data_IF_453874035291
#
_entry.id   IF_453874035291
#
_cell.length_a   1.000
_cell.length_b   1.000
_cell.length_c   1.000
_cell.angle_alpha   90.00
_cell.angle_beta   90.00
_cell.angle_gamma   90.00
#
_symmetry.space_group_name_H-M   'P 1'
#
loop_
_entity.id
_entity.type
_entity.pdbx_description
1 polymer ?
#
# COMPACT_ATOMS: atom_id res chain seq x y z
N UNK A 1 20.76 -1.01 39.24
CA UNK A 1 19.95 -2.61 39.32
C UNK A 1 19.74 -2.83 38.16
N UNK A 2 20.19 -4.32 37.67
CA UNK A 2 19.80 -4.86 36.63
C UNK A 2 18.20 -5.21 36.35
N UNK A 3 17.82 -4.31 35.42
CA UNK A 3 16.38 -4.65 35.56
C UNK A 3 15.73 -5.95 34.43
N UNK A 4 15.19 -6.80 35.13
CA UNK A 4 15.27 -7.99 34.74
C UNK A 4 14.13 -8.09 33.69
N UNK A 5 14.50 -8.77 32.38
CA UNK A 5 14.21 -8.98 31.30
C UNK A 5 12.35 -9.24 31.54
N UNK A 6 12.39 -10.34 32.42
CA UNK A 6 11.08 -11.47 32.84
C UNK A 6 10.20 -9.97 33.32
N UNK A 7 10.60 -9.07 34.52
CA UNK A 7 9.72 -8.27 34.62
C UNK A 7 9.17 -7.39 33.26
N UNK A 8 10.37 -6.64 32.67
CA UNK A 8 9.67 -6.33 31.49
C UNK A 8 8.92 -6.89 30.76
N UNK A 9 8.90 -8.31 30.31
CA UNK A 9 7.71 -8.85 29.36
C UNK A 9 6.51 -8.21 30.19
N UNK A 10 6.27 -9.12 31.38
CA UNK A 10 5.03 -9.00 31.92
C UNK A 10 4.48 -7.98 31.97
N UNK A 11 5.26 -6.49 32.57
CA UNK A 11 4.85 -5.46 32.61
C UNK A 11 4.03 -4.86 31.05
N UNK A 12 4.92 -5.29 30.30
CA UNK A 12 4.59 -4.53 28.53
C UNK A 12 3.57 -5.67 27.68
N UNK A 13 3.39 -6.99 28.77
CA UNK A 13 2.70 -7.58 27.71
C UNK A 13 3.15 -8.31 26.27
N UNK A 14 5.13 -8.78 26.81
CA UNK A 14 5.75 -9.11 25.74
C UNK A 14 5.54 -10.85 26.15
N UNK A 15 5.20 -11.69 24.76
CA UNK A 15 5.12 -13.12 24.95
C UNK A 15 6.28 -13.99 23.75
N UNK A 16 6.73 -14.59 24.54
CA UNK A 16 7.97 -15.42 24.23
C UNK A 16 9.40 -15.43 25.19
N UNK A 17 10.20 -16.15 24.59
CA UNK A 17 11.77 -16.69 25.29
C UNK A 17 12.52 -16.46 24.08
N UNK A 18 12.39 -16.46 22.97
CA UNK A 18 13.47 -16.42 21.97
C UNK A 18 14.72 -15.74 22.07
N UNK A 19 15.95 -15.95 21.99
CA UNK A 19 17.20 -15.42 22.20
C UNK A 19 16.88 -13.93 21.66
N UNK A 20 16.64 -13.83 20.38
CA UNK A 20 16.30 -12.60 19.46
C UNK A 20 15.65 -11.60 20.04
N UNK A 21 14.78 -11.88 20.34
CA UNK A 21 13.59 -10.91 21.23
C UNK A 21 13.91 -10.63 22.68
N UNK A 22 14.34 -11.45 23.36
CA UNK A 22 15.51 -11.12 24.57
C UNK A 22 16.61 -10.15 24.32
N UNK A 23 17.31 -10.30 23.48
CA UNK A 23 18.24 -9.28 23.31
C UNK A 23 17.64 -7.90 22.35
N UNK A 24 16.75 -8.21 22.02
CA UNK A 24 16.54 -6.56 21.57
C UNK A 24 15.84 -5.70 22.47
N UNK A 25 15.12 -6.40 23.79
CA UNK A 25 14.82 -5.90 25.04
C UNK A 25 15.79 -5.62 25.98
N UNK A 26 16.97 -6.47 26.23
CA UNK A 26 18.06 -6.27 26.41
C UNK A 26 18.79 -4.52 25.88
N UNK A 27 19.02 -5.04 24.60
CA UNK A 27 19.20 -3.34 23.96
C UNK A 27 18.87 -2.11 24.19
N UNK A 28 17.15 -2.84 24.07
CA UNK A 28 16.37 -1.24 24.40
C UNK A 28 16.63 -0.98 26.04
N UNK A 29 16.25 -1.71 26.93
CA UNK A 29 16.56 -1.35 28.14
C UNK A 29 18.12 -0.22 28.49
N UNK A 30 19.24 -1.01 27.91
CA UNK A 30 20.82 -0.23 28.07
C UNK A 30 20.70 1.09 27.61
N UNK A 31 20.04 1.08 26.05
CA UNK A 31 20.09 2.63 25.77
C UNK A 31 19.09 3.02 26.47
N UNK A 32 18.30 2.97 26.86
CA UNK A 32 17.14 3.39 27.48
C UNK A 32 17.48 4.63 28.64
N UNK A 33 18.48 4.44 29.96
CA UNK A 33 19.17 6.15 30.19
C UNK A 33 19.50 6.85 29.56
N UNK A 34 20.12 6.65 27.66
CA UNK A 34 20.99 7.79 27.05
C UNK A 34 19.66 8.29 26.44
N UNK A 35 20.43 9.43 26.00
CA UNK A 35 19.63 10.09 24.44
C UNK A 35 19.64 9.84 23.49
N UNK A 36 19.87 8.66 23.44
CA UNK A 36 20.76 8.30 21.75
C UNK A 36 19.84 8.10 20.55
N UNK A 37 19.77 8.24 19.60
CA UNK A 37 18.46 7.62 18.48
C UNK A 37 18.48 6.51 18.27
N UNK A 38 17.65 6.05 18.23
CA UNK A 38 17.17 4.82 18.28
C UNK A 38 16.36 3.86 17.14
N UNK A 39 16.56 2.97 16.02
CA UNK A 39 16.00 2.44 15.13
C UNK A 39 15.46 1.04 15.14
N UNK A 40 14.24 1.00 15.82
CA UNK A 40 13.87 -0.53 15.47
C UNK A 40 13.49 -0.93 14.17
N UNK A 41 13.83 -1.95 13.46
CA UNK A 41 13.76 -2.79 12.41
C UNK A 41 13.15 -3.57 12.79
N UNK A 42 12.45 -4.21 11.59
CA UNK A 42 11.67 -5.76 11.50
C UNK A 42 10.11 -6.02 10.97
N UNK A 43 9.61 -6.73 10.25
CA UNK A 43 8.49 -6.70 9.73
C UNK A 43 7.19 -6.62 10.12
N UNK A 44 6.69 -5.79 9.67
CA UNK A 44 5.01 -5.84 9.51
C UNK A 44 4.25 -6.53 10.90
N UNK A 45 3.26 -5.74 11.96
CA UNK A 45 3.03 -6.85 12.70
C UNK A 45 3.97 -7.94 13.77
N UNK A 46 5.13 -7.15 13.99
CA UNK A 46 6.17 -8.33 14.72
C UNK A 46 5.99 -7.76 16.46
N UNK A 47 5.66 -6.23 16.42
CA UNK A 47 5.16 -5.89 17.97
C UNK A 47 6.38 -4.60 17.95
N UNK A 48 7.11 -3.91 17.19
CA UNK A 48 7.48 -2.67 17.25
C UNK A 48 7.39 -1.81 18.42
N UNK A 49 6.06 -1.48 17.86
CA UNK A 49 5.39 -0.57 18.90
C UNK A 49 5.86 -0.73 20.42
N UNK A 50 6.25 -1.92 21.03
CA UNK A 50 6.50 -1.83 22.40
C UNK A 50 7.69 -1.45 22.37
N UNK A 51 8.26 -1.30 22.51
CA UNK A 51 10.25 -1.02 22.45
C UNK A 51 10.08 0.71 22.67
N UNK A 52 9.80 1.32 22.02
CA UNK A 52 9.93 2.50 22.12
C UNK A 52 8.82 3.02 23.76
N UNK A 53 7.90 2.61 24.14
CA UNK A 53 7.48 2.27 25.61
C UNK A 53 8.44 1.97 26.65
N UNK A 54 9.07 0.64 26.13
CA UNK A 54 10.25 -0.24 26.91
C UNK A 54 11.43 1.13 27.35
N UNK A 55 11.58 2.21 26.41
CA UNK A 55 12.87 2.77 26.10
C UNK A 55 12.48 4.17 27.09
N UNK A 56 11.36 4.63 26.74
CA UNK A 56 10.40 5.89 26.98
C UNK A 56 10.67 5.62 28.79
N UNK A 57 9.96 4.89 29.40
CA UNK A 57 9.51 4.48 30.51
C UNK A 57 10.90 4.07 31.29
N UNK A 58 11.81 3.51 30.59
CA UNK A 58 13.20 3.32 31.77
C UNK A 58 14.01 4.20 31.18
N UNK A 59 13.26 5.40 30.84
CA UNK A 59 14.82 7.02 30.11
C UNK A 59 14.06 7.92 31.79
N UNK A 60 15.37 9.08 31.49
CA UNK A 60 15.62 9.76 32.43
C UNK A 60 14.21 10.99 32.55
N UNK A 61 13.74 10.92 30.75
CA UNK A 61 12.50 11.45 30.53
C UNK A 61 11.09 10.69 30.48
N UNK A 62 11.21 9.74 31.61
CA UNK A 62 9.72 8.85 31.61
C UNK A 62 8.84 9.80 31.96
N UNK A 63 8.74 10.97 32.72
CA UNK A 63 7.74 11.53 33.18
C UNK A 63 7.49 12.91 32.09
N UNK A 64 8.21 12.88 31.10
CA UNK A 64 8.00 14.32 30.03
C UNK A 64 6.99 12.88 29.09
N UNK A 65 6.69 14.06 27.61
CA UNK A 65 5.45 13.77 26.84
C UNK A 65 6.10 12.64 26.62
N UNK A 66 5.26 11.38 25.76
CA UNK A 66 5.40 10.27 24.93
C UNK A 66 4.24 10.41 23.79
N UNK A 67 4.65 11.02 22.44
CA UNK A 67 4.23 10.89 21.25
C UNK A 67 4.07 10.19 20.11
N UNK A 68 3.64 9.08 19.75
CA UNK A 68 3.73 7.95 19.06
C UNK A 68 2.89 8.81 17.88
N UNK A 69 3.97 8.95 16.29
CA UNK A 69 3.60 9.21 15.00
C UNK A 69 3.45 8.17 14.33
N UNK A 70 2.50 7.80 13.19
CA UNK A 70 2.65 6.80 11.97
C UNK A 70 2.92 7.53 10.87
N UNK A 71 4.25 7.31 10.25
CA UNK A 71 4.21 8.74 9.43
C UNK A 71 4.09 7.98 7.97
N UNK A 72 3.51 6.68 7.96
CA UNK A 72 2.92 6.17 6.61
C UNK A 72 1.23 6.44 6.70
N UNK A 73 0.81 6.84 8.04
CA UNK A 73 -0.77 6.87 8.22
C UNK A 73 -1.02 8.54 7.79
N UNK A 74 0.08 9.53 7.77
CA UNK A 74 -0.04 10.61 7.35
C UNK A 74 -0.18 11.40 5.94
N UNK A 75 -1.14 11.85 5.32
CA UNK A 75 -0.53 12.53 3.72
C UNK A 75 0.23 13.21 3.87
N UNK A 76 1.10 13.06 2.66
CA UNK A 76 2.43 13.64 2.15
C UNK A 76 2.45 15.23 2.49
N UNK A 77 1.03 15.72 1.54
CA UNK A 77 0.72 17.05 1.80
C UNK A 77 0.76 17.54 3.13
N UNK A 78 0.07 17.01 4.19
CA UNK A 78 0.04 17.36 5.50
C UNK A 78 1.53 17.18 6.56
N UNK A 79 2.19 16.43 6.32
CA UNK A 79 2.98 15.71 7.23
C UNK A 79 3.89 16.29 7.96
N UNK A 80 4.57 17.26 7.06
CA UNK A 80 5.24 18.69 7.98
C UNK A 80 4.52 19.45 8.54
N UNK A 81 3.33 19.80 8.41
CA UNK A 81 2.34 20.38 9.53
C UNK A 81 2.43 19.69 10.33
N UNK A 82 1.62 18.68 10.76
CA UNK A 82 1.56 18.27 11.71
C UNK A 82 2.50 17.43 12.44
N UNK A 83 3.79 17.34 11.75
CA UNK A 83 5.18 17.05 12.37
C UNK A 83 5.64 18.45 13.41
N UNK A 84 5.64 19.26 12.14
CA UNK A 84 6.58 20.88 12.90
C UNK A 84 5.87 22.17 13.38
N UNK A 85 4.26 22.24 13.32
CA UNK A 85 3.55 22.51 13.21
C UNK A 85 3.58 23.93 12.04
N UNK A 86 2.26 25.01 11.60
CA UNK A 86 2.14 25.59 11.04
C UNK A 86 1.60 27.48 11.22
N UNK A 87 1.99 28.22 11.18
CA UNK A 87 1.52 29.27 10.75
C UNK A 87 -0.05 29.54 10.25
N UNK A 88 -1.27 30.53 11.01
CA UNK A 88 -1.84 31.05 10.36
C UNK A 88 -1.84 31.12 8.61
N UNK A 89 -2.24 31.22 8.11
CA UNK A 89 -2.05 31.28 6.43
C UNK A 89 -1.59 30.72 5.62
N UNK A 90 -0.47 29.80 6.12
CA UNK A 90 0.58 28.76 5.97
C UNK A 90 0.15 27.95 4.58
N UNK A 91 -0.99 28.13 4.27
CA UNK A 91 -1.79 26.96 3.16
C UNK A 91 -3.15 27.13 3.34
N UNK A 92 -3.88 26.69 2.25
CA UNK A 92 -5.70 26.77 2.20
C UNK A 92 -6.12 26.41 2.92
N UNK A 93 -6.73 26.74 4.19
CA UNK A 93 -7.47 25.85 5.30
C UNK A 93 -6.34 26.27 6.66
N UNK A 94 -5.64 26.85 6.74
CA UNK A 94 -4.88 27.37 7.79
C UNK A 94 -5.39 28.49 8.57
N UNK A 95 -6.36 28.11 9.73
CA UNK A 95 -7.13 29.55 9.69
C UNK A 95 -6.44 29.88 11.43
N UNK A 96 -5.62 29.26 11.74
CA UNK A 96 -5.28 29.64 13.22
C UNK A 96 -3.80 29.13 13.03
N UNK A 97 -3.09 29.44 14.21
CA UNK A 97 -1.68 28.83 14.68
C UNK A 97 -1.75 27.18 15.06
N UNK A 98 -0.93 26.84 14.85
CA UNK A 98 -0.86 25.09 15.08
C UNK A 98 0.19 24.42 15.55
N UNK A 99 0.36 23.86 17.12
CA UNK A 99 1.56 23.68 17.60
C UNK A 99 1.57 22.08 16.45
N UNK A 100 2.89 21.63 16.36
CA UNK A 100 3.35 20.94 15.57
C UNK A 100 4.20 19.01 16.95
N UNK A 101 4.23 18.51 16.39
CA UNK A 101 4.51 17.40 17.67
C UNK A 101 5.99 17.33 18.26
N UNK A 102 6.87 17.95 17.30
CA UNK A 102 8.13 18.35 17.63
C UNK A 102 8.11 19.11 18.99
N UNK A 103 6.96 20.09 18.82
CA UNK A 103 6.82 21.49 20.16
C UNK A 103 6.06 20.62 20.90
N UNK A 104 5.10 19.78 20.91
CA UNK A 104 4.05 18.97 22.36
C UNK A 104 5.13 18.36 22.70
N UNK A 105 6.57 17.38 22.29
CA UNK A 105 7.48 16.41 22.81
C UNK A 105 8.57 17.31 23.63
N UNK A 106 8.47 18.35 23.52
CA UNK A 106 9.70 18.51 24.30
C UNK A 106 10.07 18.77 25.46
N UNK A 107 11.54 18.10 25.69
CA UNK A 107 12.03 17.81 26.77
C UNK A 107 11.29 16.11 27.05
N UNK A 108 10.56 15.78 25.76
CA UNK A 108 9.98 14.70 25.76
C UNK A 108 10.61 13.07 24.98
N UNK A 109 9.73 12.22 23.96
CA UNK A 109 10.09 11.13 23.77
C UNK A 109 9.30 11.54 22.47
N UNK A 110 9.82 11.08 21.18
CA UNK A 110 8.64 10.73 20.38
C UNK A 110 9.12 9.95 19.03
N UNK A 111 8.29 9.15 19.01
CA UNK A 111 8.14 7.52 18.60
C UNK A 111 7.70 7.72 17.05
N UNK A 112 8.44 7.62 16.37
CA UNK A 112 8.43 8.31 14.55
C UNK A 112 8.21 6.22 13.94
N UNK A 113 7.20 6.37 13.80
CA UNK A 113 7.03 4.88 13.25
C UNK A 113 6.57 4.60 11.77
N UNK A 114 6.94 3.74 10.76
CA UNK A 114 7.31 3.87 9.22
C UNK A 114 7.96 4.99 8.94
N UNK A 115 9.14 5.21 9.33
CA UNK A 115 10.27 6.46 9.20
C UNK A 115 10.61 6.43 7.80
N UNK A 116 10.61 5.04 7.20
CA UNK A 116 11.05 5.20 5.66
C UNK A 116 9.90 5.43 4.81
N UNK A 117 8.55 5.73 4.99
CA UNK A 117 7.95 6.75 4.17
C UNK A 117 7.74 7.96 3.92
N UNK A 118 8.77 8.65 5.41
CA UNK A 118 8.89 9.81 4.92
C UNK A 118 8.65 10.18 3.67
N UNK A 119 8.60 11.86 3.21
CA UNK A 119 8.95 12.10 1.90
C UNK A 119 10.57 12.65 1.97
N UNK A 120 11.03 12.77 0.90
CA UNK A 120 12.43 13.47 1.08
C UNK A 120 12.49 15.27 2.02
N UNK A 121 11.98 15.83 1.39
CA UNK A 121 11.79 17.15 2.09
C UNK A 121 11.33 17.35 3.42
N UNK A 122 11.19 15.87 4.26
CA UNK A 122 10.36 15.85 5.17
C UNK A 122 12.00 15.23 6.25
N UNK A 123 12.44 14.04 5.41
CA UNK A 123 13.66 13.64 5.90
C UNK A 123 14.89 14.86 6.25
N UNK A 124 14.46 16.29 5.43
CA UNK A 124 15.80 16.71 5.46
C UNK A 124 15.64 17.70 6.36
N UNK A 125 14.06 17.94 6.61
CA UNK A 125 13.37 18.71 7.96
C UNK A 125 13.75 17.66 9.54
N UNK A 126 13.99 16.88 9.38
CA UNK A 126 13.85 15.68 10.37
C UNK A 126 15.77 15.81 10.73
N UNK A 127 16.16 15.44 9.85
CA UNK A 127 17.58 15.39 10.21
C UNK A 127 18.36 17.06 11.03
N UNK A 128 17.37 18.05 10.40
CA UNK A 128 18.13 19.51 11.20
C UNK A 128 17.79 19.22 12.77
N UNK A 129 16.31 18.57 13.45
CA UNK A 129 16.48 18.01 14.25
C UNK A 129 17.07 17.68 15.43
N UNK A 130 17.55 16.23 14.34
CA UNK A 130 18.07 15.54 15.18
C UNK A 130 19.79 15.92 14.98
N UNK A 131 20.59 16.84 14.32
CA UNK A 131 21.70 17.36 14.23
C UNK A 131 21.36 18.54 15.91
N UNK A 132 20.57 19.76 15.31
CA UNK A 132 20.69 20.97 15.87
C UNK A 132 19.94 20.91 16.94
N UNK A 133 18.79 20.09 17.41
CA UNK A 133 17.10 20.49 17.94
C UNK A 133 16.62 21.69 17.80
N UNK A 134 16.39 22.06 16.27
CA UNK A 134 15.93 23.13 15.68
C UNK A 134 15.10 22.83 14.76
N UNK A 135 13.94 23.58 14.48
CA UNK A 135 13.04 23.13 13.17
C UNK A 135 12.08 24.62 13.13
N UNK A 136 11.60 24.60 11.64
CA UNK A 136 11.02 25.29 11.64
C UNK A 136 9.27 25.10 11.41
N UNK A 137 8.36 26.10 11.97
CA UNK A 137 6.92 26.10 11.41
C UNK A 137 6.53 25.97 9.95
N UNK A 138 5.60 25.74 9.14
CA UNK A 138 5.02 25.72 7.72
C UNK A 138 4.79 27.35 7.94
N UNK A 139 5.30 27.86 6.62
CA UNK A 139 5.29 29.48 6.72
C UNK A 139 5.55 30.45 7.69
N UNK A 140 6.24 29.61 8.05
CA UNK A 140 7.30 30.85 9.29
C UNK A 140 9.13 30.92 8.64
N UNK A 141 9.50 31.60 9.11
CA UNK A 141 10.65 31.98 9.25
C UNK A 141 11.54 31.81 10.26
N UNK A 142 10.75 31.73 11.92
CA UNK A 142 11.56 31.82 12.82
C UNK A 142 12.46 30.05 13.24
N UNK A 143 13.08 30.50 13.62
CA UNK A 143 13.82 29.04 13.93
C UNK A 143 13.42 28.67 15.90
N UNK A 144 12.71 27.28 15.74
CA UNK A 144 12.51 27.24 16.97
C UNK A 144 13.15 25.76 17.49
N UNK A 145 13.36 25.91 18.85
CA UNK A 145 14.09 24.60 19.39
C UNK A 145 13.61 24.02 20.08
N UNK A 146 13.91 22.00 20.43
CA UNK A 146 13.20 21.18 20.76
C UNK A 146 14.50 20.05 21.57
N UNK A 147 14.37 19.99 22.49
CA UNK A 147 14.95 18.93 23.43
C UNK A 147 14.50 17.69 23.50
N UNK A 148 14.05 16.98 22.19
CA UNK A 148 13.25 15.51 22.12
C UNK A 148 13.88 14.75 21.65
N UNK A 149 13.64 13.44 22.57
CA UNK A 149 14.54 12.41 21.69
C UNK A 149 13.93 11.43 21.38
N UNK A 150 14.40 10.99 19.98
CA UNK A 150 13.90 10.25 18.86
C UNK A 150 14.01 9.32 18.86
N UNK A 151 13.12 8.09 18.65
CA UNK A 151 12.88 7.05 18.72
C UNK A 151 11.86 6.15 16.95
N UNK A 152 13.03 5.64 16.40
CA UNK A 152 12.36 5.58 14.90
C UNK A 152 11.98 4.07 14.67
N UNK A 153 11.01 3.61 14.10
CA UNK A 153 10.54 2.64 13.38
C UNK A 153 10.54 1.98 12.24
N UNK A 154 10.98 0.89 11.50
CA UNK A 154 10.14 0.91 10.51
C UNK A 154 10.44 -0.80 9.84
N UNK A 155 9.88 -1.12 8.81
CA UNK A 155 9.28 -2.38 7.96
C UNK A 155 10.66 -2.58 7.14
N UNK A 156 11.04 -1.51 6.56
CA UNK A 156 11.50 -0.99 5.17
C UNK A 156 12.86 -0.97 4.86
N UNK A 157 13.72 -1.82 4.09
CA UNK A 157 14.84 -2.04 4.03
C UNK A 157 15.60 -0.46 3.67
N UNK A 158 16.17 0.00 4.72
CA UNK A 158 16.43 1.21 4.34
C UNK A 158 17.41 1.65 3.79
N UNK A 159 18.35 0.60 4.05
CA UNK A 159 20.15 0.47 2.92
C UNK A 159 19.45 0.47 1.47
N UNK A 160 18.72 -0.15 1.22
CA UNK A 160 17.99 -0.59 -0.01
C UNK A 160 17.66 1.05 -0.69
N UNK A 161 16.55 1.63 0.00
CA UNK A 161 15.81 2.88 0.08
C UNK A 161 16.60 3.81 -0.01
N UNK A 162 17.69 4.03 0.68
CA UNK A 162 19.09 4.84 0.15
C UNK A 162 19.59 4.65 -0.94
N UNK A 163 19.98 3.52 -1.51
CA UNK A 163 20.56 2.87 -2.67
C UNK A 163 19.54 3.21 -3.54
N UNK A 164 18.31 3.35 -3.59
CA UNK A 164 16.98 3.95 -4.44
C UNK A 164 16.58 5.61 -4.81
N UNK A 165 17.50 6.19 -3.75
CA UNK A 165 17.38 7.55 -3.46
C UNK A 165 16.15 7.69 -2.83
N UNK A 166 15.26 7.08 -2.61
CA UNK A 166 14.47 7.30 -1.41
C UNK A 166 14.23 7.58 -0.41
N UNK A 167 15.33 7.24 0.26
CA UNK A 167 15.94 7.54 1.64
C UNK A 167 17.11 8.31 1.87
N UNK A 168 17.40 9.47 2.26
CA UNK A 168 18.77 10.39 2.70
C UNK A 168 19.92 9.07 3.52
N UNK A 169 20.97 9.19 3.10
CA UNK A 169 22.10 8.64 3.49
C UNK A 169 22.49 8.92 5.09
N UNK A 170 22.29 10.30 5.02
CA UNK A 170 22.57 11.05 6.09
C UNK A 170 22.07 11.13 7.42
N UNK A 171 20.54 11.32 6.84
CA UNK A 171 19.43 10.83 8.00
C UNK A 171 19.67 9.31 8.50
N UNK A 172 19.67 8.00 7.63
CA UNK A 172 19.36 7.04 7.97
C UNK A 172 20.85 6.56 9.08
N UNK A 173 22.33 7.25 8.94
CA UNK A 173 23.79 7.16 9.71
C UNK A 173 22.60 7.45 10.77
N UNK A 174 22.33 9.05 11.33
CA UNK A 174 21.71 9.77 12.33
C UNK A 174 20.45 8.80 13.08
N UNK A 175 20.06 8.09 12.70
CA UNK A 175 19.02 7.54 13.47
C UNK A 175 19.12 6.18 13.80
N UNK A 176 20.56 5.64 12.84
CA UNK A 176 20.95 3.96 12.95
C UNK A 176 21.82 4.17 14.00
N UNK A 177 21.81 5.49 14.95
CA UNK A 177 23.04 5.56 16.02
C UNK A 177 23.11 3.85 16.71
N UNK A 178 21.95 3.75 17.61
CA UNK A 178 21.50 2.23 18.07
C UNK A 178 20.76 1.18 17.26
N UNK A 179 20.82 0.53 16.54
CA UNK A 179 19.95 -0.62 16.38
C UNK A 179 19.48 -1.68 17.07
N UNK A 180 18.23 -1.42 16.70
CA UNK A 180 17.14 -2.67 17.76
C UNK A 180 16.69 -3.82 16.06
N UNK A 181 17.02 -4.77 16.50
CA UNK A 181 16.35 -5.57 15.28
C UNK A 181 15.00 -6.82 16.12
N UNK A 182 14.10 -6.66 15.37
CA UNK A 182 13.06 -7.42 15.76
C UNK A 182 12.70 -8.79 15.27
N UNK A 183 13.64 -9.71 15.67
CA UNK A 183 13.03 -11.18 15.18
C UNK A 183 11.64 -11.50 14.19
N UNK A 184 11.44 -11.86 13.10
CA UNK A 184 9.81 -12.47 12.69
C UNK A 184 9.39 -13.41 13.60
N UNK A 185 8.27 -13.71 13.47
CA UNK A 185 7.70 -14.84 13.64
C UNK A 185 7.88 -15.92 13.52
N UNK A 186 8.32 -16.51 12.31
CA UNK A 186 8.99 -17.95 11.85
C UNK A 186 10.41 -18.20 11.87
N UNK A 187 11.09 -17.01 13.00
CA UNK A 187 12.45 -17.16 13.50
C UNK A 187 12.69 -17.33 14.82
N UNK A 188 11.40 -17.70 14.98
CA UNK A 188 10.79 -17.82 17.01
C UNK A 188 9.64 -19.05 16.79
N UNK A 189 9.84 -19.74 16.56
CA UNK A 189 8.81 -21.09 16.61
C UNK A 189 8.22 -21.66 17.97
N UNK A 190 9.04 -21.65 18.58
CA UNK A 190 8.20 -21.94 20.39
C UNK A 190 7.55 -20.89 21.16
N UNK A 191 7.79 -19.63 20.55
CA UNK A 191 7.18 -18.53 21.27
C UNK A 191 5.44 -18.22 20.12
N UNK A 192 5.22 -19.03 19.17
CA UNK A 192 3.61 -18.93 18.10
C UNK A 192 3.02 -19.71 18.92
N UNK A 193 2.95 -20.82 19.85
CA UNK A 193 2.18 -22.04 20.43
C UNK A 193 1.74 -21.06 21.72
N UNK A 194 2.77 -20.21 22.30
CA UNK A 194 2.78 -19.57 23.49
C UNK A 194 1.62 -18.22 23.54
N UNK A 195 2.28 -17.75 22.02
CA UNK A 195 1.16 -16.40 21.76
C UNK A 195 0.00 -16.89 21.00
N UNK A 196 -0.52 -18.10 20.87
CA UNK A 196 -1.68 -18.58 20.38
C UNK A 196 -2.64 -18.38 21.68
N UNK A 197 -2.19 -19.42 22.74
CA UNK A 197 -2.70 -19.82 23.88
C UNK A 197 -2.97 -18.81 24.92
N UNK A 198 -2.25 -17.47 24.57
CA UNK A 198 -2.75 -15.93 25.14
C UNK A 198 -3.28 -15.64 24.22
N UNK A 199 -3.73 -15.42 23.11
CA UNK A 199 -4.40 -14.37 22.29
C UNK A 199 -5.90 -15.24 22.62
N UNK A 200 -6.08 -17.16 22.63
CA UNK A 200 -7.19 -17.63 22.70
C UNK A 200 -7.77 -17.43 24.39
N UNK A 201 -6.77 -17.39 25.41
CA UNK A 201 -7.04 -17.18 26.43
C UNK A 201 -7.73 -15.28 26.72
N UNK A 202 -7.12 -14.58 25.90
CA UNK A 202 -7.63 -13.38 25.98
C UNK A 202 -9.36 -13.01 25.38
N UNK A 203 -9.70 -13.90 24.28
CA UNK A 203 -10.35 -13.77 23.66
C UNK A 203 -11.73 -14.26 24.48
N UNK A 204 -11.19 -15.74 24.98
CA UNK A 204 -12.44 -16.25 26.17
C UNK A 204 -12.64 -15.13 26.89
N UNK A 205 -11.76 -14.59 27.74
CA UNK A 205 -12.45 -13.68 28.98
C UNK A 205 -13.01 -12.29 28.10
N UNK A 206 -12.51 -11.78 27.36
CA UNK A 206 -13.18 -10.67 26.52
C UNK A 206 -14.62 -11.27 25.90
N UNK A 207 -15.07 -12.40 25.50
CA UNK A 207 -16.04 -12.77 24.88
C UNK A 207 -16.80 -13.57 26.09
N UNK A 208 -16.74 -14.36 27.15
CA UNK A 208 -17.34 -14.65 28.30
C UNK A 208 -17.29 -16.31 27.70
N UNK A 209 -16.53 -17.23 26.65
CA UNK A 209 -16.68 -18.33 26.28
C UNK A 209 -15.03 -19.00 26.62
N UNK A 210 -15.45 -20.52 26.74
CA UNK A 210 -14.70 -21.44 26.78
C UNK A 210 -13.23 -21.01 25.36
N UNK A 211 -12.09 -21.06 26.07
CA UNK A 211 -11.31 -21.04 25.38
C UNK A 211 -10.64 -21.88 24.10
N UNK A 212 -10.28 -22.16 23.20
CA UNK A 212 -9.69 -22.95 21.76
C UNK A 212 -8.64 -23.17 22.14
N UNK A 213 -8.56 -25.04 22.00
CA UNK A 213 -7.18 -25.58 21.90
C UNK A 213 -7.07 -26.16 20.27
N UNK A 214 -5.87 -26.38 20.33
CA UNK A 214 -5.38 -27.37 19.06
C UNK A 214 -4.72 -28.69 19.45
N UNK A 215 -5.43 -29.47 18.47
CA UNK A 215 -4.83 -30.80 18.60
C UNK A 215 -3.17 -30.86 18.36
N UNK A 216 -2.39 -31.88 18.42
CA UNK A 216 -0.91 -31.68 18.62
C UNK A 216 -0.84 -31.38 16.48
N UNK A 217 -1.71 -31.84 15.65
CA UNK A 217 -1.36 -32.07 14.48
C UNK A 217 -1.78 -30.63 13.93
N UNK A 218 -2.58 -29.84 14.55
CA UNK A 218 -2.81 -28.19 14.51
C UNK A 218 -1.65 -27.51 14.93
N UNK A 219 -1.07 -28.00 16.23
CA UNK A 219 -0.16 -27.36 16.73
C UNK A 219 1.51 -26.99 15.94
N UNK A 220 1.64 -28.70 15.32
CA UNK A 220 2.71 -28.64 13.98
C UNK A 220 2.66 -27.74 12.99
N UNK A 221 0.81 -27.70 12.36
CA UNK A 221 0.72 -27.33 11.27
C UNK A 221 1.05 -25.45 11.73
N UNK A 222 0.58 -25.20 12.71
CA UNK A 222 0.64 -23.56 13.28
C UNK A 222 2.53 -23.19 13.44
N UNK A 223 2.95 -23.87 13.87
CA UNK A 223 4.54 -23.36 13.89
C UNK A 223 4.80 -23.64 12.35
N UNK A 224 4.63 -24.58 11.62
CA UNK A 224 5.13 -24.73 10.33
C UNK A 224 4.74 -23.35 9.26
N UNK A 225 3.57 -23.00 9.83
CA UNK A 225 3.18 -21.38 8.85
C UNK A 225 4.23 -20.51 9.01
N UNK A 226 4.49 -19.92 7.86
CA UNK A 226 5.66 -19.15 7.42
C UNK A 226 5.00 -17.17 8.19
N UNK A 227 3.82 -17.23 8.24
CA UNK A 227 3.01 -15.84 9.09
C UNK A 227 3.67 -15.09 8.69
N UNK A 228 3.45 -14.17 7.73
CA UNK A 228 3.75 -12.93 6.53
C UNK A 228 3.29 -11.83 7.16
N UNK A 229 1.96 -11.91 8.20
CA UNK A 229 1.78 -10.99 8.79
C UNK A 229 2.54 -10.88 10.32
N UNK A 230 3.06 -11.81 10.77
CA UNK A 230 3.21 -11.87 11.77
C UNK A 230 2.52 -12.08 13.23
N UNK A 231 2.92 -11.72 14.31
CA UNK A 231 1.76 -11.29 15.73
C UNK A 231 0.46 -10.65 15.35
N UNK A 232 0.47 -9.94 14.55
CA UNK A 232 -0.60 -9.53 14.19
C UNK A 232 -1.80 -10.13 13.62
N UNK A 233 -1.00 -11.02 12.51
CA UNK A 233 -2.07 -12.28 12.02
C UNK A 233 -2.53 -13.25 12.51
N UNK A 234 -1.20 -13.89 13.31
CA UNK A 234 -2.11 -14.47 14.18
C UNK A 234 -2.74 -14.36 15.44
N UNK A 235 -2.61 -12.97 15.29
CA UNK A 235 -3.49 -12.26 16.97
C UNK A 235 -5.34 -13.17 15.66
N UNK A 236 -5.32 -11.79 15.02
CA UNK A 236 -6.67 -12.19 14.08
C UNK A 236 -7.05 -13.54 13.91
N UNK A 237 -5.94 -14.23 13.12
CA UNK A 237 -7.20 -15.79 13.04
C UNK A 237 -7.31 -16.36 14.46
N UNK A 238 -6.57 -16.37 15.40
CA UNK A 238 -6.96 -16.45 16.29
C UNK A 238 -8.42 -15.90 17.02
N UNK A 239 -8.26 -15.01 17.01
CA UNK A 239 -10.06 -14.50 17.31
C UNK A 239 -10.77 -14.58 16.22
N UNK A 240 -10.76 -14.65 14.94
CA UNK A 240 -11.66 -15.17 14.38
C UNK A 240 -11.95 -16.43 14.63
N UNK A 241 -10.77 -17.80 14.78
CA UNK A 241 -11.61 -19.17 14.80
C UNK A 241 -12.17 -18.99 16.24
N UNK A 242 -11.82 -18.20 17.08
CA UNK A 242 -12.39 -18.33 18.50
C UNK A 242 -13.48 -18.13 18.71
N UNK A 243 -14.33 -17.25 17.53
CA UNK A 243 -15.41 -16.24 17.32
C UNK A 243 -16.41 -17.10 16.43
N UNK A 244 -15.95 -18.07 15.31
CA UNK A 244 -16.78 -18.60 14.48
C UNK A 244 -16.60 -19.91 14.63
N UNK A 245 -15.92 -20.85 15.33
CA UNK A 245 -15.76 -22.05 15.63
C UNK A 245 -16.70 -22.40 16.90
N UNK A 246 -17.66 -23.62 16.76
CA UNK A 246 -18.48 -23.30 17.73
C UNK A 246 -17.33 -24.84 18.77
N UNK A 247 -16.77 -25.81 18.03
CA UNK A 247 -16.16 -26.85 18.46
C UNK A 247 -14.92 -25.74 19.09
N UNK A 248 -14.46 -26.52 20.55
CA UNK A 248 -13.36 -25.79 20.93
C UNK A 248 -11.97 -26.37 20.91
N UNK A 249 -11.89 -27.66 20.35
CA UNK A 249 -11.08 -28.42 20.03
C UNK A 249 -10.53 -28.24 18.44
N UNK A 250 -9.48 -27.33 18.27
CA UNK A 250 -9.45 -27.25 16.92
C UNK A 250 -8.28 -28.12 16.07
N UNK A 251 -8.94 -29.16 15.32
CA UNK A 251 -8.01 -29.52 14.54
C UNK A 251 -7.08 -29.17 13.01
N UNK A 252 -6.04 -29.73 12.57
CA UNK A 252 -5.38 -29.47 11.73
C UNK A 252 -6.29 -28.62 10.38
N UNK A 253 -7.53 -29.80 9.95
CA UNK A 253 -8.32 -29.56 8.86
C UNK A 253 -8.83 -28.03 9.10
N UNK A 254 -9.98 -27.55 9.96
CA UNK A 254 -10.30 -26.12 10.45
C UNK A 254 -9.02 -25.24 10.73
N UNK A 255 -8.04 -25.54 11.15
CA UNK A 255 -7.37 -24.72 11.49
C UNK A 255 -6.87 -24.20 10.11
N UNK A 256 -6.75 -25.28 8.21
CA UNK A 256 -6.26 -24.75 7.12
C UNK A 256 -7.24 -24.11 6.33
N UNK A 257 -8.57 -24.08 7.02
CA UNK A 257 -9.67 -23.00 6.63
C UNK A 257 -9.23 -21.69 6.49
N UNK A 258 -8.83 -21.48 8.15
CA UNK A 258 -8.22 -20.15 8.42
C UNK A 258 -7.12 -19.29 7.68
N UNK A 259 -6.18 -20.50 7.50
CA UNK A 259 -4.61 -20.15 7.16
C UNK A 259 -4.92 -19.72 5.53
N UNK A 260 -4.32 -18.46 5.79
CA UNK A 260 -4.28 -18.26 4.10
C UNK A 260 -3.50 -18.72 3.05
N UNK A 261 -3.81 -19.49 1.56
CA UNK A 261 -3.08 -20.28 1.40
C UNK A 261 -1.82 -19.56 0.82
N UNK A 262 -1.05 -20.42 0.98
CA UNK A 262 0.41 -19.88 0.88
C UNK A 262 1.00 -20.49 -0.40
N UNK A 263 0.05 -21.47 -1.50
CA UNK A 263 0.04 -21.08 -2.51
C UNK A 263 -0.21 -19.85 -2.87
N UNK A 264 0.62 -18.62 -3.04
CA UNK A 264 1.31 -17.48 -3.45
C UNK A 264 1.96 -18.08 -5.09
N UNK A 265 0.62 -18.82 -5.53
CA UNK A 265 1.61 -18.57 -7.00
C UNK A 265 2.13 -16.72 -7.07
N UNK A 266 3.21 -16.75 -7.38
CA UNK A 266 4.13 -16.51 -7.57
C UNK A 266 3.83 -14.87 -8.11
N UNK A 267 3.57 -14.08 -7.66
CA UNK A 267 3.13 -12.68 -8.29
C UNK A 267 3.76 -12.78 -9.49
N UNK A 268 4.18 -12.82 -10.44
CA UNK A 268 5.04 -12.74 -11.42
C UNK A 268 5.40 -11.43 -11.17
N UNK A 269 7.13 -11.71 -10.58
CA UNK A 269 8.06 -11.01 -10.00
C UNK A 269 8.27 -9.89 -11.29
N UNK A 270 8.09 -8.98 -11.33
CA UNK A 270 8.74 -8.09 -13.22
C UNK A 270 10.33 -8.15 -12.53
N UNK A 271 10.81 -8.93 -13.25
CA UNK A 271 12.33 -9.02 -13.50
C UNK A 271 12.84 -7.47 -13.70
N UNK A 272 13.05 -6.90 -12.56
CA UNK A 272 13.43 -5.28 -13.41
C UNK A 272 14.82 -5.61 -14.30
N UNK A 273 14.46 -5.10 -15.73
CA UNK A 273 15.53 -5.17 -16.09
C UNK A 273 16.08 -3.99 -15.74
N UNK A 274 17.05 -3.37 -16.57
CA UNK A 274 18.26 -3.04 -16.05
C UNK A 274 17.57 -1.15 -16.01
N UNK A 275 18.38 -0.16 -15.37
CA UNK A 275 17.94 1.43 -15.07
C UNK A 275 17.82 2.26 -16.08
N UNK A 276 17.92 1.81 -17.39
CA UNK A 276 18.52 3.22 -18.69
C UNK A 276 17.00 3.17 -19.93
N UNK A 277 16.13 2.04 -19.45
CA UNK A 277 14.68 2.79 -20.27
C UNK A 277 13.42 2.99 -19.54
N UNK A 278 13.33 4.73 -19.92
CA UNK A 278 12.02 5.64 -18.85
C UNK A 278 10.71 4.90 -19.04
N UNK A 279 10.58 4.95 -17.71
CA UNK A 279 9.16 4.86 -16.80
C UNK A 279 8.34 5.33 -17.70
N UNK A 280 7.81 5.58 -19.06
CA UNK A 280 6.39 6.25 -19.28
C UNK A 280 5.54 4.83 -20.17
N UNK A 281 5.64 3.77 -20.49
CA UNK A 281 4.92 3.17 -21.22
C UNK A 281 3.96 1.60 -20.57
N UNK A 282 4.02 1.87 -19.47
CA UNK A 282 3.54 0.57 -18.89
C UNK A 282 1.84 0.39 -18.90
N UNK A 283 1.11 1.03 -18.89
CA UNK A 283 -0.32 1.06 -19.21
C UNK A 283 -0.51 1.50 -20.41
N UNK A 284 -0.14 2.02 -21.47
CA UNK A 284 0.26 2.21 -23.16
C UNK A 284 0.50 1.09 -23.39
N UNK A 285 1.01 0.67 -23.25
CA UNK A 285 1.55 -0.64 -23.73
C UNK A 285 1.05 -1.73 -23.91
N UNK A 286 0.36 -2.15 -22.63
CA UNK A 286 -0.97 -2.74 -22.79
C UNK A 286 -1.93 -2.54 -23.27
N UNK A 287 -2.36 -1.73 -23.39
CA UNK A 287 -3.48 -1.05 -24.01
C UNK A 287 -3.11 -1.05 -25.75
N UNK A 288 -2.32 -0.98 -25.94
CA UNK A 288 -1.87 -1.32 -27.56
C UNK A 288 -2.00 -2.84 -27.59
N UNK A 289 -1.04 -3.39 -26.84
CA UNK A 289 -0.88 -4.71 -27.00
C UNK A 289 -2.24 -5.60 -26.85
N UNK A 290 -3.13 -5.19 -26.49
CA UNK A 290 -4.84 -5.57 -26.34
C UNK A 290 -5.19 -4.96 -27.67
N UNK A 291 -4.97 -3.83 -28.22
CA UNK A 291 -5.49 -3.05 -29.29
C UNK A 291 -5.18 -4.12 -30.60
N UNK A 292 -3.71 -4.61 -30.48
CA UNK A 292 -2.86 -5.33 -31.78
C UNK A 292 -3.38 -6.35 -31.81
N UNK A 293 -3.90 -7.36 -30.59
CA UNK A 293 -4.62 -8.69 -31.28
C UNK A 293 -5.65 -8.45 -30.89
N UNK A 294 -6.80 -7.43 -30.61
CA UNK A 294 -7.92 -6.98 -31.45
C UNK A 294 -7.97 -7.34 -32.62
N UNK A 295 -6.96 -6.43 -33.36
CA UNK A 295 -6.80 -5.91 -34.95
C UNK A 295 -6.23 -7.01 -35.17
N UNK A 296 -5.55 -7.77 -34.85
CA UNK A 296 -5.64 -9.16 -35.60
C UNK A 296 -6.03 -10.60 -35.54
N UNK A 297 -7.22 -10.45 -34.52
CA UNK A 297 -8.56 -11.07 -34.25
C UNK A 297 -9.71 -10.88 -35.36
N UNK A 298 -9.88 -9.40 -35.47
CA UNK A 298 -10.87 -8.64 -36.61
C UNK A 298 -10.17 -9.34 -37.94
N UNK A 299 -8.66 -9.28 -38.24
CA UNK A 299 -8.63 -9.34 -40.21
C UNK A 299 -8.45 -11.53 -39.93
N UNK A 300 -8.46 -12.11 -39.08
CA UNK A 300 -8.70 -13.32 -39.00
C UNK A 300 -9.63 -13.87 -39.06
N UNK A 301 -10.84 -12.98 -38.68
CA UNK A 301 -12.22 -13.16 -38.93
C UNK A 301 -12.66 -12.71 -40.35
N UNK A 302 -12.03 -11.50 -40.99
CA UNK A 302 -12.45 -10.81 -42.04
C UNK A 302 -11.91 -11.82 -43.36
N UNK A 303 -10.24 -12.63 -43.14
CA UNK A 303 -10.36 -13.38 -44.03
C UNK A 303 -11.12 -14.87 -43.76
N UNK A 304 -11.81 -15.18 -42.90
CA UNK A 304 -12.65 -16.49 -42.59
C UNK A 304 -14.01 -16.10 -43.25
N UNK A 305 -14.21 -14.64 -43.27
CA UNK A 305 -15.63 -14.31 -43.93
C UNK A 305 -15.43 -14.75 -45.08
N UNK A 306 -14.03 -13.89 -45.72
CA UNK A 306 -13.52 -13.89 -47.33
C UNK A 306 -13.65 -15.44 -47.35
N UNK A 307 -13.21 -16.23 -47.10
CA UNK A 307 -13.08 -17.60 -47.68
C UNK A 307 -14.38 -18.41 -47.58
N UNK A 308 -15.41 -18.09 -46.43
CA UNK A 308 -16.20 -18.55 -46.54
C UNK A 308 -17.37 -18.01 -48.02
N UNK A 309 -17.43 -16.39 -48.54
CA UNK A 309 -18.13 -16.19 -49.31
C UNK A 309 -17.29 -16.62 -50.53
N UNK A 310 -15.93 -16.87 -50.50
CA UNK A 310 -15.13 -17.19 -51.67
C UNK A 310 -15.14 -18.79 -52.60
N UNK A 311 -16.41 -19.23 -51.65
CA UNK A 311 -16.87 -20.69 -52.20
C UNK A 311 -15.56 -21.83 -52.18
N UNK A 312 -14.47 -21.66 -51.28
CA UNK A 312 -13.23 -22.40 -51.24
C UNK A 312 -13.31 -22.91 -49.74
N UNK A 313 -14.46 -24.13 -49.33
CA UNK A 313 -14.55 -25.17 -48.15
C UNK A 313 -13.75 -26.04 -48.33
N UNK A 314 -12.33 -26.80 -47.97
CA UNK A 314 -12.25 -28.03 -48.10
C UNK A 314 -12.81 -28.83 -46.44
N UNK A 315 -13.61 -29.68 -47.16
CA UNK A 315 -14.75 -30.50 -46.40
C UNK A 315 -13.24 -31.92 -45.05
N UNK A 316 -13.44 -31.76 -43.79
CA UNK A 316 -13.11 -32.83 -42.98
C UNK A 316 -14.36 -33.70 -43.18
N UNK A 317 -13.76 -35.11 -43.72
CA UNK A 317 -14.36 -36.11 -43.78
C UNK A 317 -14.43 -36.43 -42.05
N UNK A 318 -15.56 -36.75 -41.96
CA UNK A 318 -16.48 -37.15 -40.43
C UNK A 318 -16.69 -38.67 -40.80
N UNK A 319 -16.15 -39.69 -40.04
CA UNK A 319 -17.05 -41.22 -40.17
C UNK A 319 -18.07 -40.95 -38.80
N UNK A 320 -18.85 -41.69 -39.50
CA UNK A 320 -20.38 -42.03 -38.38
C UNK A 320 -20.15 -42.02 -36.57
N UNK A 321 -21.55 -41.68 -36.22
CA UNK A 321 -22.41 -42.36 -35.47
C UNK A 321 -23.54 -41.34 -35.13
N UNK A 322 -24.99 -41.72 -35.74
CA UNK A 322 -26.41 -41.50 -35.62
C UNK A 322 -26.49 -41.02 -33.88
N UNK A 323 -28.21 -41.21 -33.63
CA UNK A 323 -28.71 -39.48 -34.12
C UNK A 323 -29.75 -39.42 -33.06
N UNK A 324 -30.36 -38.40 -33.21
CA UNK A 324 -32.01 -37.95 -32.90
C UNK A 324 -32.21 -36.69 -33.67
N UNK A 325 -33.52 -36.21 -34.08
CA UNK A 325 -34.16 -35.37 -34.98
C UNK A 325 -35.22 -34.41 -34.02
N UNK A 326 -35.49 -33.34 -34.11
CA UNK A 326 -36.74 -33.08 -35.21
C UNK A 326 -36.87 -31.36 -35.80
N UNK A 327 -37.37 -31.05 -36.60
CA UNK A 327 -37.12 -29.95 -36.92
C UNK A 327 -38.22 -28.50 -36.71
N UNK A 328 -37.94 -27.56 -37.40
CA UNK A 328 -38.85 -26.62 -37.41
C UNK A 328 -38.50 -25.50 -38.48
N UNK A 329 -39.46 -25.57 -39.25
CA UNK A 329 -39.18 -24.96 -40.65
C UNK A 329 -39.51 -22.83 -39.99
N UNK A 330 -38.92 -22.36 -41.70
CA UNK A 330 -38.38 -20.85 -41.80
C UNK A 330 -39.33 -19.62 -42.23
N UNK A 331 -39.08 -18.40 -41.81
CA UNK A 331 -39.55 -17.21 -42.52
C UNK A 331 -38.71 -16.45 -43.15
N UNK A 332 -38.99 -16.50 -44.32
CA UNK A 332 -38.43 -15.34 -45.26
C UNK A 332 -38.55 -14.14 -45.12
N UNK A 333 -37.40 -13.46 -44.97
CA UNK A 333 -37.98 -11.49 -45.03
C UNK A 333 -36.54 -11.27 -45.61
N UNK A 334 -36.45 -10.76 -47.01
CA UNK A 334 -36.22 -9.78 -48.36
C UNK A 334 -35.12 -9.37 -48.17
N UNK A 335 -34.06 -9.41 -49.44
CA UNK A 335 -33.09 -8.65 -49.82
C UNK A 335 -33.24 -7.11 -50.06
N UNK A 336 -32.57 -6.03 -49.10
CA UNK A 336 -32.63 -4.89 -50.25
C UNK A 336 -30.89 -4.26 -49.94
N UNK A 337 -30.20 -4.79 -51.04
CA UNK A 337 -28.93 -4.64 -51.07
C UNK A 337 -28.74 -2.48 -51.24
N UNK A 338 -27.54 -2.40 -50.68
CA UNK A 338 -27.15 -0.90 -50.69
C UNK A 338 -25.40 -1.15 -51.51
N UNK A 339 -25.34 -0.25 -52.30
CA UNK A 339 -24.18 -0.70 -53.75
C UNK A 339 -23.32 0.09 -52.68
N UNK A 340 -22.06 -0.84 -52.45
CA UNK A 340 -20.76 0.01 -52.07
C UNK A 340 -19.96 1.17 -53.26
N UNK A 341 -19.91 2.20 -52.41
CA UNK A 341 -19.23 3.26 -53.32
C UNK A 341 -17.77 2.93 -52.43
N UNK A 342 -16.86 3.11 -53.71
CA UNK A 342 -15.20 3.13 -53.74
C UNK A 342 -14.66 4.11 -52.55
N UNK A 343 -13.81 3.43 -51.67
CA UNK A 343 -13.04 4.40 -50.21
C UNK A 343 -12.03 4.78 -51.14
N UNK A 344 -12.17 6.04 -50.88
CA UNK A 344 -11.07 7.29 -51.13
C UNK A 344 -9.72 7.00 -49.48
N UNK A 345 -8.73 6.97 -50.32
CA UNK A 345 -7.40 6.76 -48.93
C UNK A 345 -7.72 7.68 -47.82
N UNK A 346 -7.72 7.20 -46.88
CA UNK A 346 -7.36 8.02 -45.34
C UNK A 346 -6.14 8.53 -45.38
N UNK A 347 -5.46 9.17 -45.50
CA UNK A 347 -3.83 9.87 -44.84
C UNK A 347 -4.65 9.62 -43.50
N UNK A 348 -3.24 9.38 -43.28
CA UNK A 348 -3.15 9.07 -41.64
C UNK A 348 -2.96 10.16 -40.96
N UNK A 349 -3.70 10.97 -40.12
CA UNK A 349 -3.78 11.77 -39.19
C UNK A 349 -2.89 11.70 -37.91
N UNK A 350 -2.08 11.97 -37.80
CA UNK A 350 -0.91 12.02 -36.48
C UNK A 350 -2.32 12.44 -35.18
N UNK A 351 -2.65 11.76 -34.40
CA UNK A 351 -3.40 12.10 -33.43
C UNK A 351 -2.80 12.53 -32.25
N UNK A 352 -2.72 13.97 -32.32
CA UNK A 352 -2.31 14.72 -31.59
C UNK A 352 -3.66 14.81 -30.33
N UNK A 353 -3.84 14.32 -29.09
CA UNK A 353 -4.41 14.60 -27.96
C UNK A 353 -5.37 16.00 -27.94
N UNK A 354 -4.29 17.28 -28.34
CA UNK A 354 -4.78 19.08 -28.57
C UNK A 354 -5.84 18.63 -29.51
N UNK A 355 -5.36 18.36 -30.78
CA UNK A 355 -6.15 18.34 -31.85
C UNK A 355 -7.80 17.43 -31.87
N UNK A 356 -7.62 16.30 -31.24
CA UNK A 356 -9.01 15.97 -30.53
C UNK A 356 -9.55 16.54 -29.70
N UNK A 357 -9.06 16.90 -28.72
CA UNK A 357 -9.81 17.91 -28.07
C UNK A 357 -9.74 18.87 -28.58
N UNK A 358 -9.73 19.72 -29.44
CA UNK A 358 -9.81 20.68 -29.99
C UNK A 358 -11.21 20.35 -30.77
N UNK A 359 -11.54 19.30 -31.55
CA UNK A 359 -12.37 18.66 -32.92
C UNK A 359 -13.41 18.48 -31.83
N UNK A 360 -12.99 17.96 -30.69
CA UNK A 360 -14.38 17.78 -29.60
C UNK A 360 -15.58 18.96 -29.67
N UNK A 361 -14.16 19.75 -28.74
CA UNK A 361 -14.99 21.50 -28.22
C UNK A 361 -15.71 21.60 -29.66
N UNK A 362 -15.43 20.98 -30.74
CA UNK A 362 -15.95 22.03 -31.75
C UNK A 362 -17.00 21.84 -31.72
N UNK A 363 -17.52 20.37 -32.31
CA UNK A 363 -18.52 19.39 -32.30
C UNK A 363 -19.45 19.86 -31.36
N UNK A 364 -19.04 20.24 -30.24
CA UNK A 364 -20.18 20.29 -29.03
C UNK A 364 -20.59 22.10 -29.36
N UNK A 365 -19.47 22.49 -29.61
CA UNK A 365 -20.33 24.06 -30.06
C UNK A 365 -20.83 23.97 -31.32
N UNK A 366 -20.67 23.66 -32.07
CA UNK A 366 -21.60 23.40 -33.41
C UNK A 366 -22.95 22.18 -33.06
N UNK A 367 -23.50 21.61 -32.34
CA UNK A 367 -24.41 20.51 -31.82
C UNK A 367 -25.73 21.22 -31.31
N UNK A 368 -24.58 22.35 -30.42
CA UNK A 368 -25.60 23.59 -29.23
C UNK A 368 -25.64 25.21 -29.95
N UNK A 369 -25.39 25.26 -31.16
CA UNK A 369 -25.58 26.55 -31.80
C UNK A 369 -25.07 27.68 -31.10
N UNK A 370 -23.82 27.55 -30.46
CA UNK A 370 -22.75 28.45 -29.43
C UNK A 370 -23.43 28.96 -28.37
N UNK A 371 -24.09 27.68 -27.62
CA UNK A 371 -24.55 28.15 -26.52
C UNK A 371 -23.35 27.21 -25.49
N UNK A 372 -22.64 28.02 -25.18
CA UNK A 372 -21.77 27.22 -23.96
C UNK A 372 -21.95 26.31 -22.71
N UNK A 373 -23.19 26.61 -22.32
CA UNK A 373 -23.07 25.84 -21.09
C UNK A 373 -23.68 24.90 -21.72
N UNK A 374 -24.79 24.44 -22.65
CA UNK A 374 -25.09 23.01 -23.11
C UNK A 374 -23.76 22.21 -23.68
N UNK A 375 -23.02 22.76 -24.48
CA UNK A 375 -21.64 22.31 -24.89
C UNK A 375 -20.70 21.87 -23.70
N UNK A 376 -20.69 22.74 -22.41
CA UNK A 376 -20.37 22.24 -21.71
C UNK A 376 -20.46 21.41 -20.54
N UNK A 377 -21.63 20.79 -20.86
CA UNK A 377 -22.60 19.84 -20.09
C UNK A 377 -22.43 18.45 -20.58
N UNK A 378 -22.60 18.54 -22.18
CA UNK A 378 -22.37 17.50 -23.43
C UNK A 378 -20.93 17.02 -23.47
N UNK A 379 -20.25 17.70 -22.54
CA UNK A 379 -18.70 17.59 -22.61
C UNK A 379 -18.11 16.94 -21.20
N UNK A 380 -18.76 17.58 -20.25
CA UNK A 380 -18.73 16.78 -19.07
C UNK A 380 -17.84 17.78 -17.90
N UNK A 381 -17.66 19.04 -18.41
CA UNK A 381 -16.50 20.17 -17.98
C UNK A 381 -17.29 21.38 -17.95
N UNK A 382 -16.55 21.94 -16.44
CA UNK A 382 -17.41 23.20 -16.13
C UNK A 382 -17.50 24.20 -16.89
N UNK A 383 -18.14 25.12 -17.18
CA UNK A 383 -18.27 26.34 -18.17
C UNK A 383 -17.31 26.86 -17.81
N UNK A 384 -16.48 27.56 -16.81
CA UNK A 384 -15.15 28.12 -16.80
C UNK A 384 -13.69 27.36 -17.53
N UNK A 385 -13.74 26.24 -17.53
CA UNK A 385 -12.72 25.23 -18.31
C UNK A 385 -13.01 25.17 -19.63
N UNK A 386 -14.13 25.28 -19.89
CA UNK A 386 -14.49 25.18 -21.66
C UNK A 386 -14.37 26.63 -22.45
N UNK A 387 -14.29 27.54 -21.50
CA UNK A 387 -14.30 29.42 -21.91
C UNK A 387 -12.70 28.99 -21.99
N UNK A 388 -11.81 28.86 -20.82
CA UNK A 388 -10.68 28.87 -20.98
C UNK A 388 -10.02 28.14 -22.56
N UNK A 389 -10.30 26.84 -22.29
CA UNK A 389 -9.91 26.19 -23.57
C UNK A 389 -10.32 26.94 -25.11
N UNK A 390 -11.78 27.16 -25.28
CA UNK A 390 -12.12 27.89 -26.45
C UNK A 390 -11.06 29.29 -26.90
N UNK A 391 -10.60 30.34 -25.63
CA UNK A 391 -9.54 31.14 -25.73
C UNK A 391 -8.43 29.90 -26.36
N UNK A 392 -7.52 29.07 -25.36
CA UNK A 392 -6.80 28.51 -26.01
C UNK A 392 -6.51 28.29 -27.34
N UNK A 393 -7.55 27.72 -27.52
CA UNK A 393 -7.60 27.14 -29.43
C UNK A 393 -8.36 27.78 -30.14
N UNK A 394 -8.32 28.96 -29.94
CA UNK A 394 -8.72 30.50 -30.92
C UNK A 394 -9.95 29.46 -31.33
N UNK A 395 -10.85 29.35 -30.99
CA UNK A 395 -12.23 28.83 -31.21
C UNK A 395 -13.38 29.41 -31.26
N UNK A 396 -13.57 30.74 -31.55
CA UNK A 396 -14.34 31.91 -31.57
C UNK A 396 -15.33 32.22 -32.91
#
# INVERSE_FOLDING_TARGET
MKVDVQQIKQRFGIIGNNPGLNRAIDVALQVAPTDLSVLITGESGVGKETFPQIIHQNSQRKHGQYIAVNCGAIPEGTIDSELFGHEKGSFTGALADRKGYFEVADGGTIFLDEVGELPTPTQARLLRVLETGEFIKVGSSKVQKTNVRIVAATNVNLVQAVSEGKFREDLYYRLNTVPIQVPPLRERPEDIVLLFRKFASDCAEKYRMPPIRLDDEARQLLVSYRWPGNVRELKNITERISVTEETRDITADVLRLYLPNVNVEKYPVLVKQDPDQKIFNSEREILYQVLFDMKKDVNELKKLVHDIMGGNIPMPTVADDTPYAHPIHPAAVHAMHPTIQDAEDVEEETLSLEEVEKEMIRKALEKHNGRRKNAAADLKISERTLYRKIKEYNLE
#
